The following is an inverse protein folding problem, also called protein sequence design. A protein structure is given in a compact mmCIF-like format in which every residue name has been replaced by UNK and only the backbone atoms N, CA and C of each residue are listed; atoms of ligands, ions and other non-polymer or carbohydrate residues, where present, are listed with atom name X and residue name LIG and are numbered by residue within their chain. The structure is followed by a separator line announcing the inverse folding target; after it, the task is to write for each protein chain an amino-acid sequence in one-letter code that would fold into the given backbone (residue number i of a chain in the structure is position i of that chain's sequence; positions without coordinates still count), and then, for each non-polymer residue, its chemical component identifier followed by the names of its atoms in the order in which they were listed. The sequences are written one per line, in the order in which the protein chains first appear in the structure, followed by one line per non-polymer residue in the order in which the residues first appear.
data_IF_314006692018
#
_entry.id   IF_314006692018
#
_cell.length_a   1.000
_cell.length_b   1.000
_cell.length_c   1.000
_cell.angle_alpha   90.00
_cell.angle_beta   90.00
_cell.angle_gamma   90.00
#
_symmetry.space_group_name_H-M   'P 1'
#
loop_
_entity.id
_entity.type
_entity.pdbx_description
1 polymer ?
#
# COMPACT_ATOMS: atom_id res chain seq x y z
N UNK A 1 -19.65 12.14 -12.82
CA UNK A 1 -18.99 11.16 -14.07
C UNK A 1 -19.28 11.62 -15.06
N UNK A 2 -17.93 11.71 -15.95
CA UNK A 2 -17.43 12.17 -17.59
C UNK A 2 -18.52 11.26 -18.32
N UNK A 3 -19.55 12.32 -19.03
CA UNK A 3 -20.38 11.52 -19.70
C UNK A 3 -19.58 10.80 -20.95
N UNK A 4 -19.72 8.88 -21.03
CA UNK A 4 -19.56 8.29 -21.60
C UNK A 4 -19.72 8.69 -23.36
N UNK A 5 -18.65 8.31 -24.05
CA UNK A 5 -18.80 8.88 -25.53
C UNK A 5 -20.22 7.94 -26.42
N UNK A 6 -21.22 8.41 -26.26
CA UNK A 6 -22.34 8.21 -27.19
C UNK A 6 -22.28 7.21 -27.93
N UNK A 7 -22.72 6.09 -27.81
CA UNK A 7 -22.67 4.67 -28.32
C UNK A 7 -23.88 4.46 -28.56
N UNK A 8 -23.91 4.46 -29.96
CA UNK A 8 -25.60 3.48 -30.65
C UNK A 8 -26.24 2.29 -29.62
N UNK A 9 -24.96 1.83 -28.82
CA UNK A 9 -25.45 0.40 -28.01
C UNK A 9 -26.21 0.72 -26.39
N UNK A 10 -27.02 0.04 -26.14
CA UNK A 10 -27.04 0.54 -24.86
C UNK A 10 -26.08 0.02 -23.90
N UNK A 11 -26.25 0.88 -22.36
CA UNK A 11 -25.77 0.64 -21.67
C UNK A 11 -25.57 -0.19 -20.73
N UNK A 12 -24.49 -0.95 -19.94
CA UNK A 12 -25.31 -2.07 -18.74
C UNK A 12 -25.79 -2.15 -18.01
N UNK A 13 -25.69 -0.53 -17.92
CA UNK A 13 -26.64 0.34 -16.46
C UNK A 13 -27.74 0.15 -17.07
N UNK A 14 -28.44 0.49 -18.18
CA UNK A 14 -29.69 0.63 -18.76
C UNK A 14 -30.02 -0.88 -18.65
N UNK A 15 -29.59 -2.02 -19.11
CA UNK A 15 -30.07 -3.59 -19.12
C UNK A 15 -29.99 -4.01 -17.89
N UNK A 16 -29.04 -3.55 -16.71
CA UNK A 16 -29.51 -3.96 -15.19
C UNK A 16 -31.01 -3.51 -14.71
N UNK A 17 -31.35 -2.25 -15.32
CA UNK A 17 -32.73 -1.90 -15.05
C UNK A 17 -33.78 -2.22 -15.60
N UNK A 18 -33.75 -2.82 -16.75
CA UNK A 18 -35.09 -3.75 -17.68
C UNK A 18 -34.71 -4.79 -17.34
N UNK A 19 -33.59 -5.28 -16.84
CA UNK A 19 -33.76 -6.77 -16.08
C UNK A 19 -34.66 -6.47 -14.59
N UNK A 20 -34.72 -5.96 -13.85
CA UNK A 20 -35.19 -5.32 -12.95
C UNK A 20 -37.04 -5.49 -12.90
N UNK A 21 -37.03 -4.71 -14.02
CA UNK A 21 -38.59 -4.33 -14.16
C UNK A 21 -38.88 -5.77 -15.75
N UNK A 22 -38.31 -6.92 -15.52
CA UNK A 22 -39.17 -8.11 -16.03
C UNK A 22 -39.99 -8.52 -15.10
N UNK A 23 -41.32 -8.84 -16.19
CA UNK A 23 -42.54 -9.34 -15.14
C UNK A 23 -41.69 -10.65 -14.61
N UNK A 24 -42.57 -11.26 -13.14
CA UNK A 24 -42.09 -12.12 -12.99
C UNK A 24 -42.71 -13.72 -13.31
N UNK A 25 -41.88 -14.37 -13.73
CA UNK A 25 -42.16 -16.28 -14.42
C UNK A 25 -40.98 -16.47 -14.06
N UNK A 26 -41.53 -18.19 -13.84
CA UNK A 26 -40.61 -19.22 -13.82
C UNK A 26 -39.39 -18.87 -14.62
N UNK A 27 -38.91 -18.33 -15.42
CA UNK A 27 -37.85 -17.86 -16.26
C UNK A 27 -36.71 -17.04 -15.99
N UNK A 28 -37.77 -15.92 -15.75
CA UNK A 28 -37.10 -14.70 -15.09
C UNK A 28 -36.26 -15.17 -13.69
N UNK A 29 -37.21 -15.90 -13.16
CA UNK A 29 -36.70 -16.17 -11.97
C UNK A 29 -35.57 -17.36 -12.22
N UNK A 30 -35.30 -18.17 -12.50
CA UNK A 30 -33.89 -18.74 -12.81
C UNK A 30 -32.45 -18.54 -12.75
N UNK A 31 -32.08 -18.74 -11.74
CA UNK A 31 -30.30 -18.02 -11.52
C UNK A 31 -29.99 -17.90 -13.01
N UNK A 32 -29.88 -18.94 -14.16
CA UNK A 32 -29.47 -18.99 -15.68
C UNK A 32 -29.87 -17.67 -16.06
N UNK A 33 -30.93 -17.02 -15.95
CA UNK A 33 -31.42 -16.06 -16.35
C UNK A 33 -31.02 -14.44 -16.25
N UNK A 34 -30.16 -14.58 -15.13
CA UNK A 34 -29.65 -12.99 -14.77
C UNK A 34 -28.14 -13.14 -15.36
N UNK A 35 -27.96 -11.93 -15.68
CA UNK A 35 -26.75 -11.11 -16.21
C UNK A 35 -25.47 -11.73 -15.59
N UNK A 36 -24.95 -12.09 -16.65
CA UNK A 36 -23.55 -12.57 -15.86
C UNK A 36 -22.69 -11.71 -15.30
N UNK A 37 -22.44 -10.69 -15.73
CA UNK A 37 -21.67 -9.31 -15.03
C UNK A 37 -22.36 -8.49 -13.94
N UNK A 38 -23.87 -9.22 -13.47
CA UNK A 38 -24.41 -8.85 -12.02
C UNK A 38 -25.05 -10.26 -12.09
N UNK A 39 -24.46 -10.99 -11.75
CA UNK A 39 -24.71 -12.60 -11.50
C UNK A 39 -23.63 -12.95 -10.27
N UNK A 40 -23.75 -12.63 -8.82
CA UNK A 40 -22.74 -12.63 -8.12
C UNK A 40 -22.13 -14.13 -7.72
N UNK A 41 -23.49 -14.92 -7.82
CA UNK A 41 -22.89 -16.38 -7.75
C UNK A 41 -22.28 -16.60 -8.65
N UNK A 42 -22.44 -16.35 -9.87
CA UNK A 42 -21.44 -16.73 -10.71
C UNK A 42 -20.22 -16.27 -11.02
N UNK A 43 -19.96 -15.08 -10.20
CA UNK A 43 -18.66 -14.04 -10.55
C UNK A 43 -17.62 -14.97 -9.28
N UNK A 44 -18.45 -15.39 -8.27
CA UNK A 44 -17.60 -16.12 -7.19
C UNK A 44 -17.36 -17.61 -8.02
N UNK A 45 -17.85 -17.81 -8.80
CA UNK A 45 -17.26 -19.59 -8.98
C UNK A 45 -15.75 -19.38 -9.37
N UNK A 46 -15.44 -21.23 -8.97
CA UNK A 46 -13.96 -21.07 -8.72
C UNK A 46 -13.66 -20.62 -10.66
N UNK A 47 -14.26 -21.35 -11.47
CA UNK A 47 -13.78 -21.29 -12.83
C UNK A 47 -13.95 -19.75 -13.03
N UNK A 48 -14.08 -18.82 -12.67
CA UNK A 48 -13.93 -17.63 -12.97
C UNK A 48 -12.96 -16.64 -11.94
N UNK A 49 -11.96 -17.63 -11.51
CA UNK A 49 -10.93 -16.83 -10.50
C UNK A 49 -10.15 -15.67 -11.68
N UNK A 50 -9.60 -16.05 -12.89
CA UNK A 50 -9.07 -15.31 -13.94
C UNK A 50 -9.75 -13.80 -14.15
N UNK A 51 -11.04 -14.19 -13.88
CA UNK A 51 -12.02 -12.57 -14.05
C UNK A 51 -11.74 -11.95 -12.29
N UNK A 52 -11.71 -12.36 -11.50
CA UNK A 52 -11.58 -12.21 -10.37
C UNK A 52 -10.12 -11.27 -10.07
N UNK A 53 -9.03 -12.09 -10.76
CA UNK A 53 -7.99 -11.34 -10.78
C UNK A 53 -8.11 -10.09 -11.27
N UNK A 54 -8.22 -10.42 -12.76
CA UNK A 54 -8.77 -9.03 -13.79
C UNK A 54 -9.24 -7.71 -13.01
N UNK A 55 -10.81 -8.36 -12.26
CA UNK A 55 -11.65 -7.48 -11.26
C UNK A 55 -10.81 -6.30 -10.33
N UNK A 56 -10.01 -6.99 -9.53
CA UNK A 56 -8.85 -6.51 -8.61
C UNK A 56 -7.57 -5.60 -8.75
N UNK A 57 -7.57 -6.38 -10.29
CA UNK A 57 -6.19 -5.46 -10.87
C UNK A 57 -6.75 -3.51 -11.32
N UNK A 58 -7.94 -3.77 -11.83
CA UNK A 58 -8.87 -3.13 -13.02
C UNK A 58 -9.41 -2.03 -11.77
N UNK A 59 -10.03 -2.39 -10.66
CA UNK A 59 -10.36 -1.44 -9.84
C UNK A 59 -9.76 -0.04 -8.92
N UNK A 60 -8.71 -0.55 -8.90
CA UNK A 60 -8.04 0.43 -7.98
C UNK A 60 -7.09 1.17 -9.37
N UNK A 61 -6.99 0.68 -10.27
CA UNK A 61 -6.62 1.55 -12.04
C UNK A 61 -7.20 2.47 -12.02
N UNK A 62 -8.86 2.22 -12.23
CA UNK A 62 -9.66 2.73 -12.57
C UNK A 62 -9.58 4.21 -11.53
N UNK A 63 -9.34 4.00 -10.47
CA UNK A 63 -9.68 4.86 -9.31
C UNK A 63 -8.40 5.92 -9.24
N UNK A 64 -7.28 5.20 -9.22
CA UNK A 64 -6.47 6.07 -9.29
C UNK A 64 -6.00 6.50 -10.51
N UNK A 65 -6.13 6.04 -11.55
CA UNK A 65 -6.37 7.09 -12.61
C UNK A 65 -7.65 8.56 -13.17
N UNK A 66 -8.80 8.04 -12.53
CA UNK A 66 -9.49 8.80 -12.29
C UNK A 66 -9.11 10.37 -11.51
N UNK A 67 -8.57 10.09 -10.47
CA UNK A 67 -8.22 11.26 -9.72
C UNK A 67 -6.68 11.70 -9.83
N UNK A 68 -6.17 11.44 -11.33
CA UNK A 68 -5.14 11.55 -11.36
C UNK A 68 -3.80 11.41 -10.32
N UNK A 69 -4.00 10.10 -9.83
CA UNK A 69 -2.73 9.50 -8.77
C UNK A 69 -1.91 9.04 -9.84
N UNK A 70 -0.74 9.53 -10.68
CA UNK A 70 0.63 9.43 -11.14
C UNK A 70 1.90 8.86 -10.09
N UNK A 71 2.16 8.92 -8.94
CA UNK A 71 2.77 8.12 -8.18
C UNK A 71 2.78 8.04 -7.04
N UNK A 72 3.48 7.48 -5.98
CA UNK A 72 2.79 6.79 -4.62
C UNK A 72 4.51 6.83 -4.16
N UNK A 73 3.98 7.24 -2.52
CA UNK A 73 5.56 6.80 -1.93
C UNK A 73 4.82 5.85 -0.48
N UNK A 74 5.58 4.66 -1.23
CA UNK A 74 4.86 3.21 -0.09
C UNK A 74 5.54 3.28 1.30
N UNK A 75 4.50 2.75 2.26
CA UNK A 75 4.92 2.42 3.79
C UNK A 75 5.00 0.94 4.40
N UNK A 76 5.95 0.30 4.65
CA UNK A 76 5.83 -0.78 5.30
C UNK A 76 6.22 -1.14 6.11
N UNK A 77 5.71 -1.78 7.26
CA UNK A 77 6.30 -2.08 8.59
C UNK A 77 5.27 -2.61 9.36
N UNK A 78 6.20 -3.30 10.40
CA UNK A 78 5.12 -3.93 11.91
C UNK A 78 3.65 -3.21 12.21
N UNK A 79 2.89 -4.31 11.36
CA UNK A 79 1.54 -3.83 12.51
C UNK A 79 1.49 -4.14 13.86
N UNK A 80 2.12 -4.72 14.45
CA UNK A 80 2.44 -4.99 15.84
C UNK A 80 3.34 -3.68 16.74
N UNK A 81 3.59 -2.86 16.11
CA UNK A 81 4.58 -1.55 16.56
C UNK A 81 3.42 -0.81 16.93
N UNK A 82 3.55 -0.04 18.24
CA UNK A 82 2.13 0.53 19.60
C UNK A 82 3.08 1.88 18.83
N UNK A 83 1.36 2.99 18.94
CA UNK A 83 2.04 4.52 18.88
C UNK A 83 2.77 4.59 20.70
N UNK A 84 3.90 6.04 20.71
CA UNK A 84 4.52 5.82 21.92
C UNK A 84 3.49 5.81 23.00
N UNK A 85 3.47 5.74 24.14
CA UNK A 85 2.57 5.42 25.11
C UNK A 85 1.36 4.72 24.45
N UNK A 86 1.38 4.05 23.83
CA UNK A 86 0.07 3.13 24.26
C UNK A 86 0.49 1.70 24.06
N UNK A 87 0.09 0.72 24.96
CA UNK A 87 0.04 -0.83 25.10
C UNK A 87 0.61 -1.36 23.79
N UNK A 88 1.51 -2.27 24.54
CA UNK A 88 2.26 -3.52 23.46
C UNK A 88 1.24 -4.23 22.98
N UNK A 89 0.24 -4.19 22.82
CA UNK A 89 -0.99 -5.00 22.60
C UNK A 89 -0.42 -6.60 21.92
N UNK A 90 0.48 -6.76 21.15
CA UNK A 90 0.75 -7.66 20.50
C UNK A 90 2.02 -8.51 21.32
N UNK A 91 1.95 -8.01 22.42
CA UNK A 91 3.35 -8.94 23.33
C UNK A 91 2.55 -9.95 24.03
N UNK A 92 3.31 -11.30 24.12
CA UNK A 92 3.12 -11.94 24.70
C UNK A 92 3.98 -12.57 25.73
N UNK A 93 4.96 -11.88 26.46
CA UNK A 93 6.11 -11.82 27.35
C UNK A 93 6.73 -10.45 27.69
N UNK A 94 7.40 -10.64 28.43
CA UNK A 94 7.99 -9.15 29.21
C UNK A 94 9.06 -8.45 27.78
N UNK A 95 9.64 -9.50 27.23
CA UNK A 95 10.57 -9.00 26.60
C UNK A 95 10.19 -8.48 25.04
N UNK A 96 9.16 -9.36 25.15
CA UNK A 96 8.33 -8.45 23.55
C UNK A 96 8.12 -7.28 23.85
N UNK A 97 7.13 -6.98 25.11
CA UNK A 97 6.75 -6.18 25.38
C UNK A 97 7.86 -4.85 25.41
N UNK A 98 8.84 -5.10 25.77
CA UNK A 98 9.94 -4.08 25.97
C UNK A 98 10.20 -3.83 24.51
N UNK A 99 10.39 -5.10 23.82
CA UNK A 99 11.04 -4.36 22.37
C UNK A 99 10.19 -3.84 21.67
N UNK A 100 8.66 -4.13 22.01
CA UNK A 100 8.06 -3.69 20.93
C UNK A 100 7.56 -1.83 21.19
N UNK A 101 7.53 -1.62 23.10
CA UNK A 101 7.94 -0.59 23.26
C UNK A 101 8.94 0.80 22.78
N UNK A 102 10.26 -0.34 22.55
CA UNK A 102 11.62 0.35 22.47
C UNK A 102 11.10 0.51 20.55
N UNK A 103 10.38 0.41 20.07
CA UNK A 103 10.08 0.07 18.93
C UNK A 103 8.97 0.96 18.31
N UNK A 104 7.80 1.49 19.48
CA UNK A 104 7.29 2.50 19.46
C UNK A 104 7.98 3.70 18.14
N UNK A 105 9.03 4.31 18.56
CA UNK A 105 9.73 5.49 17.83
C UNK A 105 9.30 5.26 16.41
N UNK A 106 9.44 4.16 15.77
CA UNK A 106 8.92 4.18 14.26
C UNK A 106 7.79 4.42 13.98
N UNK A 107 6.59 4.10 14.70
CA UNK A 107 5.84 4.87 14.62
C UNK A 107 5.72 6.53 14.56
N UNK A 108 6.51 7.47 14.92
CA UNK A 108 6.51 8.49 15.00
C UNK A 108 7.35 8.62 13.95
N UNK A 109 8.43 8.14 13.45
CA UNK A 109 9.20 8.02 11.96
C UNK A 109 8.20 8.15 11.04
N UNK A 110 7.93 6.77 11.19
CA UNK A 110 6.64 6.59 9.65
C UNK A 110 5.78 8.19 9.22
N UNK A 111 5.01 8.22 10.51
CA UNK A 111 4.24 9.55 10.76
C UNK A 111 4.41 10.64 10.02
N UNK A 112 6.06 10.77 10.74
CA UNK A 112 6.63 12.07 10.03
C UNK A 112 7.36 11.75 8.46
N UNK A 113 7.64 10.84 8.14
CA UNK A 113 7.98 10.34 6.64
C UNK A 113 7.11 10.51 6.26
N UNK A 114 6.12 10.27 6.16
CA UNK A 114 4.58 10.21 5.58
C UNK A 114 4.22 11.99 5.84
N UNK A 115 4.40 12.73 6.49
CA UNK A 115 3.90 14.31 6.60
C UNK A 115 4.67 14.57 5.50
N UNK A 116 5.99 14.75 5.04
CA UNK A 116 7.24 14.83 4.02
C UNK A 116 6.62 14.52 3.15
N UNK A 117 5.93 13.39 2.61
CA UNK A 117 5.98 12.83 1.40
C UNK A 117 4.52 13.64 1.10
N UNK A 118 3.66 13.67 1.92
CA UNK A 118 1.90 14.58 1.42
C UNK A 118 2.44 16.25 1.57
N UNK A 119 3.53 16.91 2.34
CA UNK A 119 3.50 18.47 1.87
C UNK A 119 3.95 18.14 0.62
N UNK A 120 4.99 17.55 0.46
CA UNK A 120 5.31 16.91 -1.21
C UNK A 120 4.43 17.07 -2.20
N UNK A 121 3.75 16.47 -1.74
CA UNK A 121 2.92 15.90 -2.92
C UNK A 121 1.60 16.92 -2.98
N UNK A 122 1.36 18.01 -2.08
CA UNK A 122 0.42 18.72 -1.98
C UNK A 122 0.65 20.00 -3.43
N UNK A 123 2.21 20.08 -3.60
CA UNK A 123 2.34 21.06 -4.81
C UNK A 123 2.16 20.30 -6.05
N UNK A 124 1.79 19.20 -6.38
CA UNK A 124 1.69 18.63 -7.28
C UNK A 124 -0.22 18.63 -7.12
N UNK A 125 -0.65 19.59 -6.26
CA UNK A 125 -2.51 18.51 -6.53
C UNK A 125 -2.72 17.50 -5.93
N UNK A 126 -2.06 16.72 -5.13
CA UNK A 126 -1.91 15.36 -4.23
C UNK A 126 -1.72 14.14 -5.58
N UNK A 127 -1.10 14.53 -6.87
CA UNK A 127 -0.73 13.70 -8.01
C UNK A 127 0.39 12.71 -7.79
N UNK A 128 1.25 13.55 -7.35
CA UNK A 128 2.35 12.73 -6.97
C UNK A 128 2.92 12.96 -5.62
N UNK A 129 3.74 11.38 -5.39
CA UNK A 129 4.37 11.02 -3.69
C UNK A 129 3.19 10.86 -2.63
N UNK A 130 1.80 10.35 -3.80
CA UNK A 130 0.65 10.19 -2.64
C UNK A 130 1.02 8.80 -1.69
N UNK A 131 0.72 9.19 -0.30
CA UNK A 131 1.07 8.19 0.74
C UNK A 131 -0.16 6.46 0.42
N UNK A 132 0.84 5.60 0.27
CA UNK A 132 0.05 4.49 0.47
C UNK A 132 0.66 3.43 1.31
N UNK A 133 -0.13 2.66 1.52
CA UNK A 133 0.11 1.29 3.05
C UNK A 133 -0.69 0.50 2.78
N UNK A 134 -0.55 -0.43 3.31
CA UNK A 134 -1.02 -1.77 3.63
C UNK A 134 -2.61 -1.77 4.60
N UNK A 135 -2.73 -0.73 4.61
CA UNK A 135 -4.35 -0.46 5.43
C UNK A 135 -4.36 -0.61 6.86
N UNK A 136 -3.43 -1.11 7.38
CA UNK A 136 -3.76 -2.37 9.02
C UNK A 136 -3.19 -1.09 10.27
N UNK A 137 -3.22 -1.70 10.89
CA UNK A 137 -2.41 -0.59 12.54
C UNK A 137 -0.96 -0.90 12.28
N UNK A 138 -0.75 0.33 13.60
CA UNK A 138 0.96 -0.07 13.63
C UNK A 138 1.21 1.65 12.48
N UNK A 139 3.15 0.65 11.82
CA UNK A 139 3.35 1.68 10.75
C UNK A 139 2.22 1.91 9.81
N UNK A 140 2.01 1.19 9.77
CA UNK A 140 0.64 1.35 8.61
C UNK A 140 -0.71 2.50 8.74
N UNK A 141 -0.87 2.57 10.64
CA UNK A 141 -1.22 3.47 10.27
C UNK A 141 -1.18 4.54 10.79
N UNK A 142 0.34 4.29 11.12
CA UNK A 142 1.21 5.63 11.18
C UNK A 142 1.48 6.42 9.81
N UNK A 143 1.93 5.71 9.18
CA UNK A 143 1.62 6.62 7.68
C UNK A 143 0.58 6.88 7.16
N UNK A 144 -0.47 6.41 7.44
CA UNK A 144 -1.77 7.35 6.88
C UNK A 144 -1.95 8.17 7.66
N UNK A 145 -1.67 8.21 8.95
CA UNK A 145 -2.33 9.19 9.93
C UNK A 145 -1.52 10.85 9.76
N UNK A 146 0.12 10.12 9.09
CA UNK A 146 1.07 11.59 8.81
C UNK A 146 0.62 12.22 7.32
N UNK A 147 -0.01 11.83 6.98
CA UNK A 147 -0.98 11.71 5.70
C UNK A 147 -2.10 12.64 6.34
N UNK A 148 -2.84 11.66 6.65
CA UNK A 148 -4.32 13.03 7.52
C UNK A 148 -3.64 14.07 8.47
N UNK A 149 -2.37 14.25 8.54
CA UNK A 149 -2.48 15.46 9.89
C UNK A 149 -2.34 16.22 9.04
N UNK A 150 -1.96 16.46 7.61
CA UNK A 150 -1.26 17.59 6.72
C UNK A 150 -2.85 17.82 5.69
N UNK A 151 -4.24 17.07 5.74
CA UNK A 151 -4.95 17.41 4.97
C UNK A 151 -4.80 16.74 3.51
N UNK A 152 -3.70 15.57 3.75
CA UNK A 152 -3.38 15.10 2.24
C UNK A 152 -4.30 13.54 2.08
N UNK A 153 -4.72 13.40 1.13
CA UNK A 153 -5.53 12.00 0.57
C UNK A 153 -4.23 10.71 0.96
N UNK A 154 -4.86 9.53 0.81
CA UNK A 154 -3.83 8.61 1.54
C UNK A 154 -4.01 7.70 0.71
N UNK A 155 -3.64 6.42 0.80
CA UNK A 155 -4.31 4.93 0.24
C UNK A 155 -4.48 3.82 1.08
N UNK A 156 -4.69 3.01 1.01
CA UNK A 156 -4.73 1.69 1.95
C UNK A 156 -5.15 0.49 1.06
N UNK A 157 -4.01 -0.04 1.03
CA UNK A 157 -4.64 -1.45 0.10
C UNK A 157 -5.11 -2.51 1.38
N UNK A 158 -6.13 -2.61 1.53
CA UNK A 158 -6.50 -3.57 2.47
C UNK A 158 -5.86 -5.21 1.93
N UNK A 159 -6.20 -5.92 2.45
CA UNK A 159 -6.52 -7.85 2.26
C UNK A 159 -7.17 -8.22 3.09
N UNK A 160 -7.97 -9.59 2.75
CA UNK A 160 -8.74 -9.95 3.64
C UNK A 160 -8.19 -11.07 4.73
N UNK A 161 -8.03 -10.82 5.78
CA UNK A 161 -7.55 -11.98 6.52
C UNK A 161 -8.27 -12.63 7.34
N UNK A 162 -7.98 -14.23 8.04
CA UNK A 162 -8.63 -14.78 8.98
C UNK A 162 -9.46 -14.34 9.93
N UNK A 163 -8.47 -13.13 10.64
CA UNK A 163 -8.75 -12.43 11.72
C UNK A 163 -8.97 -11.01 11.22
N UNK A 164 -10.16 -10.86 11.38
CA UNK A 164 -11.16 -9.57 10.73
C UNK A 164 -9.81 -8.13 11.46
N UNK A 165 -9.18 -7.45 10.34
CA UNK A 165 -8.59 -5.94 10.86
C UNK A 165 -9.95 -5.10 9.89
N UNK A 166 -10.19 -4.72 10.69
CA UNK A 166 -11.11 -2.88 10.21
C UNK A 166 -9.69 -2.33 9.80
N UNK A 167 -9.97 -1.73 8.30
CA UNK A 167 -8.83 -0.53 7.95
C UNK A 167 -8.97 0.42 8.65
N UNK A 168 -7.32 1.22 9.14
CA UNK A 168 -7.04 2.50 10.09
C UNK A 168 -8.33 3.44 9.65
N UNK A 169 -8.52 4.11 10.36
CA UNK A 169 -9.31 5.59 10.48
C UNK A 169 -8.87 6.27 9.58
N UNK A 170 -7.46 6.52 9.53
CA UNK A 170 -6.83 7.99 8.75
C UNK A 170 -6.98 7.44 7.32
N UNK A 171 -7.26 6.59 6.64
CA UNK A 171 -7.81 6.29 5.22
C UNK A 171 -8.43 6.98 4.60
N UNK A 172 -8.14 7.76 3.75
CA UNK A 172 -8.92 8.41 2.55
C UNK A 172 -10.34 7.22 1.76
N UNK A 173 -11.26 7.69 2.57
CA UNK A 173 -12.58 6.56 2.42
C UNK A 173 -12.35 5.64 0.72
N UNK A 174 -12.64 6.40 -0.20
CA UNK A 174 -12.47 6.34 -1.72
C UNK A 174 -11.21 5.72 -2.32
N UNK A 175 -10.35 5.78 -1.21
CA UNK A 175 -8.64 5.38 -1.68
C UNK A 175 -8.61 3.96 -0.36
N UNK A 176 -9.56 3.54 0.03
CA UNK A 176 -9.58 2.22 0.73
C UNK A 176 -9.92 1.06 0.04
N UNK A 177 -8.87 0.88 -0.03
CA UNK A 177 -9.31 -0.62 -1.58
C UNK A 177 -9.06 -1.46 -0.56
N UNK A 178 -9.64 -3.13 -0.60
CA UNK A 178 -9.65 -4.59 -0.31
C UNK A 178 -9.28 -5.54 -1.16
N UNK A 179 -8.42 -6.30 -0.88
CA UNK A 179 -8.04 -7.44 -1.81
C UNK A 179 -8.20 -8.91 -1.60
N UNK A 180 -8.59 -9.46 -2.02
CA UNK A 180 -8.39 -11.19 -2.03
C UNK A 180 -6.88 -12.24 -1.97
N UNK A 181 -6.51 -11.31 -3.45
CA UNK A 181 -5.74 -11.86 -3.05
C UNK A 181 -4.21 -10.93 -3.26
N UNK A 182 -2.88 -11.90 -2.98
CA UNK A 182 -1.96 -11.16 -2.46
C UNK A 182 -1.30 -10.62 -3.70
N UNK A 183 -1.04 -11.45 -4.96
CA UNK A 183 -0.20 -11.00 -6.18
C UNK A 183 -1.10 -9.86 -6.74
N UNK A 184 -2.33 -9.72 -6.54
CA UNK A 184 -2.68 -8.40 -7.43
C UNK A 184 -2.52 -7.31 -6.40
N UNK A 185 -2.95 -7.32 -5.18
CA UNK A 185 -2.11 -6.14 -4.01
C UNK A 185 -0.65 -5.76 -4.16
N UNK A 186 0.24 -6.69 -4.02
CA UNK A 186 1.69 -6.48 -4.81
C UNK A 186 2.00 -6.02 -5.45
N UNK A 187 0.98 -6.14 -6.45
CA UNK A 187 1.25 -5.27 -8.10
C UNK A 187 1.29 -3.88 -7.53
N UNK A 188 0.11 -3.40 -7.29
CA UNK A 188 -0.14 -2.32 -6.62
C UNK A 188 0.35 -1.37 -6.16
N UNK A 189 1.12 -1.99 -4.91
CA UNK A 189 2.12 -1.12 -4.17
C UNK A 189 3.02 -0.36 -4.88
N UNK A 190 3.93 -1.47 -5.90
CA UNK A 190 4.94 -1.21 -7.02
C UNK A 190 5.00 -0.18 -8.31
N UNK A 191 3.98 -0.45 -8.67
CA UNK A 191 3.05 0.06 -9.69
C UNK A 191 3.63 1.42 -10.35
N UNK A 192 3.36 2.48 -9.20
CA UNK A 192 3.49 3.81 -9.03
C UNK A 192 4.43 4.13 -7.61
N UNK A 193 5.48 3.65 -7.48
CA UNK A 193 5.97 3.70 -6.49
C UNK A 193 7.38 4.33 -6.35
N UNK A 194 7.44 6.11 -6.37
CA UNK A 194 8.79 6.68 -6.18
C UNK A 194 9.38 6.89 -5.05
N UNK A 195 9.20 5.77 -4.22
CA UNK A 195 9.90 5.55 -2.98
C UNK A 195 9.31 4.59 -1.63
N UNK A 196 10.19 3.40 -1.34
CA UNK A 196 8.88 2.68 -0.74
C UNK A 196 10.59 2.59 0.71
N UNK A 197 9.66 2.82 2.01
CA UNK A 197 9.95 3.23 3.31
C UNK A 197 9.49 1.60 3.86
N UNK A 198 10.58 1.03 4.25
CA UNK A 198 10.61 -0.29 5.08
C UNK A 198 10.96 -0.09 6.74
N UNK A 199 10.02 0.12 7.65
CA UNK A 199 10.42 0.02 8.81
C UNK A 199 10.41 -1.21 9.67
N UNK A 200 10.68 -1.25 10.60
CA UNK A 200 10.79 -3.03 11.37
C UNK A 200 9.53 -3.09 11.40
N UNK A 201 9.60 -4.85 11.06
CA UNK A 201 8.30 -5.95 10.66
C UNK A 201 8.70 -7.29 10.59
N UNK A 202 7.64 -8.04 10.36
CA UNK A 202 7.62 -9.43 10.45
C UNK A 202 7.43 -9.73 8.84
N UNK A 203 7.36 -10.99 8.89
CA UNK A 203 7.37 -11.58 7.62
C UNK A 203 6.77 -10.33 6.30
N UNK A 204 5.56 -10.12 6.59
CA UNK A 204 4.77 -9.86 5.62
C UNK A 204 5.65 -8.33 5.31
N UNK A 205 6.43 -7.65 6.19
CA UNK A 205 7.16 -6.71 5.73
C UNK A 205 8.41 -6.81 5.43
N UNK A 206 8.97 -8.32 5.24
CA UNK A 206 10.43 -8.76 4.35
C UNK A 206 9.91 -9.45 3.15
N UNK A 207 8.69 -9.74 2.73
CA UNK A 207 8.42 -10.15 2.10
C UNK A 207 8.18 -8.75 0.76
N UNK A 208 7.68 -8.05 1.10
CA UNK A 208 7.94 -6.44 0.75
C UNK A 208 8.62 -6.16 -0.08
N UNK A 209 9.85 -6.08 1.21
CA UNK A 209 11.35 -5.81 1.11
C UNK A 209 11.76 -6.62 0.15
N UNK A 210 11.96 -7.94 -0.16
CA UNK A 210 13.24 -8.85 -0.88
C UNK A 210 12.40 -8.95 -1.99
N UNK A 211 11.00 -8.41 -2.18
CA UNK A 211 10.14 -8.57 -3.59
C UNK A 211 10.71 -6.95 -4.46
N UNK A 212 10.72 -6.09 -3.71
CA UNK A 212 11.26 -4.72 -4.10
C UNK A 212 12.49 -4.65 -4.65
N UNK A 213 13.12 -5.22 -3.37
CA UNK A 213 14.92 -5.44 -3.80
C UNK A 213 15.06 -5.99 -4.87
N UNK A 214 14.34 -7.09 -5.13
CA UNK A 214 14.81 -8.15 -6.41
C UNK A 214 14.10 -7.58 -7.95
N UNK A 215 13.00 -6.88 -7.62
CA UNK A 215 12.40 -6.13 -8.64
C UNK A 215 13.58 -5.08 -9.44
N UNK A 216 13.93 -4.60 -8.47
CA UNK A 216 15.06 -3.68 -8.50
C UNK A 216 16.49 -3.82 -9.00
N UNK A 217 17.05 -5.27 -8.45
CA UNK A 217 18.51 -6.04 -8.91
C UNK A 217 18.01 -6.89 -10.18
N UNK A 218 17.04 -6.94 -10.77
CA UNK A 218 16.89 -7.61 -11.88
C UNK A 218 16.50 -7.08 -12.84
N UNK A 219 16.27 -5.32 -12.76
CA UNK A 219 16.37 -4.71 -13.92
C UNK A 219 14.72 -4.47 -14.12
N UNK A 220 13.48 -5.12 -13.14
CA UNK A 220 12.19 -5.29 -13.58
C UNK A 220 11.52 -4.49 -13.07
N UNK A 221 12.04 -3.68 -12.23
CA UNK A 221 11.50 -2.38 -11.44
C UNK A 221 12.96 -1.08 -11.67
N UNK A 222 12.52 -0.10 -12.35
CA UNK A 222 13.57 1.13 -12.42
C UNK A 222 13.88 1.50 -10.49
N UNK A 223 15.17 1.93 -10.81
CA UNK A 223 15.33 2.09 -9.02
C UNK A 223 15.05 3.83 -9.21
N UNK A 224 14.07 3.15 -7.91
CA UNK A 224 13.64 4.32 -6.85
C UNK A 224 14.19 4.25 -5.41
N UNK A 225 14.38 5.37 -4.46
CA UNK A 225 14.88 5.33 -3.02
C UNK A 225 14.16 4.45 -2.44
N UNK A 226 14.88 2.87 -1.96
CA UNK A 226 14.52 2.15 -1.31
C UNK A 226 14.98 2.17 0.06
N UNK A 227 14.31 2.67 1.06
CA UNK A 227 14.76 3.56 2.59
C UNK A 227 14.41 1.78 3.56
N UNK A 228 15.33 1.42 4.32
CA UNK A 228 15.42 0.90 5.89
C UNK A 228 15.37 2.05 7.06
N UNK A 229 14.23 2.02 7.52
CA UNK A 229 14.52 2.68 8.91
C UNK A 229 14.87 1.47 10.26
N UNK A 230 15.50 1.85 10.58
CA UNK A 230 16.38 1.67 11.79
C UNK A 230 17.52 0.27 11.49
N UNK A 231 18.70 1.00 11.71
CA UNK A 231 19.79 0.64 11.68
C UNK A 231 20.12 -0.70 12.28
N UNK A 232 19.96 -0.21 14.03
CA UNK A 232 19.95 -1.25 14.61
C UNK A 232 18.80 -2.75 14.62
N UNK A 233 18.00 -2.55 14.34
CA UNK A 233 16.96 -3.58 13.88
C UNK A 233 17.99 -4.15 12.58
N UNK A 234 17.98 -3.39 11.38
CA UNK A 234 18.30 -4.02 10.01
C UNK A 234 19.59 -4.75 10.01
N UNK A 235 20.43 -4.70 11.09
CA UNK A 235 21.88 -5.20 11.10
C UNK A 235 22.16 -6.14 12.20
N UNK A 236 21.06 -6.56 12.80
CA UNK A 236 20.86 -7.89 13.64
C UNK A 236 19.80 -9.00 12.82
N UNK A 237 18.83 -8.03 11.94
CA UNK A 237 17.93 -9.37 11.55
C UNK A 237 18.85 -10.12 10.14
N UNK A 238 19.42 -9.29 9.36
CA UNK A 238 19.80 -9.25 8.08
C UNK A 238 21.39 -9.11 8.32
N UNK A 239 22.52 -10.07 7.74
CA UNK A 239 23.66 -9.56 7.39
C UNK A 239 23.40 -9.94 6.11
N UNK A 240 23.73 -8.53 5.28
CA UNK A 240 23.72 -8.50 3.81
C UNK A 240 25.49 -8.85 3.37
N UNK A 241 26.47 -8.31 4.08
CA UNK A 241 27.64 -8.43 3.97
C UNK A 241 27.85 -10.11 3.40
N UNK A 242 27.28 -10.80 4.76
CA UNK A 242 27.47 -12.30 4.22
C UNK A 242 26.73 -12.94 3.44
N UNK A 243 25.57 -12.35 2.67
CA UNK A 243 25.36 -12.50 1.38
C UNK A 243 25.99 -12.38 0.30
N UNK A 244 26.76 -11.53 0.37
CA UNK A 244 27.87 -11.09 -1.33
C UNK A 244 29.10 -11.42 -0.46
N UNK A 245 29.88 -12.27 0.56
CA UNK A 245 30.23 -12.91 0.98
C UNK A 245 30.63 -14.53 0.39
N UNK A 246 28.86 -14.92 0.69
CA UNK A 246 28.57 -16.51 0.17
C UNK A 246 28.33 -16.05 -1.00
N UNK A 247 28.24 -15.20 -2.17
CA UNK A 247 28.16 -15.45 -3.83
C UNK A 247 27.08 -15.17 -4.13
N UNK A 248 26.28 -14.94 -2.93
CA UNK A 248 24.55 -15.13 -3.47
C UNK A 248 23.88 -14.05 -3.97
N UNK A 249 24.25 -12.78 -4.02
CA UNK A 249 24.16 -11.57 -4.19
C UNK A 249 25.60 -10.68 -4.54
N UNK A 250 25.32 -9.47 -5.53
CA UNK A 250 26.75 -9.38 -6.31
C UNK A 250 27.36 -8.36 -5.04
N UNK A 251 28.37 -7.82 -5.02
CA UNK A 251 29.52 -7.08 -3.78
C UNK A 251 28.47 -5.68 -3.65
N UNK A 252 27.86 -5.22 -4.74
CA UNK A 252 27.23 -3.91 -5.10
C UNK A 252 25.68 -3.64 -4.72
N UNK A 253 25.18 -5.09 -4.58
CA UNK A 253 23.71 -5.02 -4.63
C UNK A 253 23.48 -4.34 -2.68
N UNK A 254 24.43 -4.64 -1.82
CA UNK A 254 23.75 -4.20 -0.93
C UNK A 254 23.93 -2.15 -0.91
N UNK A 255 23.93 -1.70 -2.34
CA UNK A 255 24.20 -0.47 -2.36
C UNK A 255 22.49 -0.01 -3.39
N UNK A 256 21.54 -0.85 -3.58
CA UNK A 256 20.39 -0.98 -3.82
C UNK A 256 19.54 -0.15 -2.79
N UNK A 257 19.53 -0.18 -1.69
CA UNK A 257 18.69 0.31 -0.55
C UNK A 257 20.12 0.84 0.19
N UNK A 258 19.32 2.16 1.31
CA UNK A 258 19.85 3.23 2.53
C UNK A 258 18.81 2.87 3.29
N UNK A 259 20.28 2.63 4.53
CA UNK A 259 19.53 2.20 5.69
C UNK A 259 19.37 3.83 6.34
N UNK A 260 18.52 4.40 7.23
CA UNK A 260 18.48 5.78 7.58
C UNK A 260 17.67 5.37 9.23
N UNK A 261 17.88 6.39 10.19
CA UNK A 261 17.34 6.01 11.43
C UNK A 261 16.13 7.34 11.76
N UNK A 262 16.32 8.30 10.56
CA UNK A 262 15.31 9.50 11.05
C UNK A 262 14.46 9.58 9.67
N UNK A 263 13.17 9.96 9.70
CA UNK A 263 12.23 10.35 8.74
C UNK A 263 12.71 11.68 8.17
N UNK A 264 13.45 12.64 8.52
CA UNK A 264 13.97 13.41 8.01
C UNK A 264 15.52 12.96 7.00
N UNK A 265 16.60 12.23 7.63
CA UNK A 265 17.55 11.64 6.48
C UNK A 265 16.67 10.80 5.17
N UNK A 266 15.93 10.02 5.55
CA UNK A 266 14.65 9.51 4.77
C UNK A 266 14.09 10.11 3.57
N UNK A 267 13.15 11.62 4.12
CA UNK A 267 13.19 12.35 3.29
C UNK A 267 14.26 12.74 2.55
N UNK A 268 15.39 13.55 2.93
CA UNK A 268 16.74 13.91 2.14
C UNK A 268 17.16 13.12 1.27
N UNK A 269 16.96 11.78 1.37
CA UNK A 269 17.50 10.76 -0.06
C UNK A 269 16.69 10.65 -0.73
N UNK A 270 15.48 10.87 -0.81
CA UNK A 270 14.17 11.04 -1.70
C UNK A 270 13.73 12.24 -2.53
N UNK A 271 14.38 13.45 -1.36
CA UNK A 271 14.66 14.85 -2.08
C UNK A 271 15.45 14.72 -2.87
N UNK A 272 16.37 14.01 -2.59
CA UNK A 272 18.16 14.38 -3.38
C UNK A 272 17.90 13.49 -4.83
N UNK A 273 17.71 12.64 -4.69
CA UNK A 273 16.67 11.47 -5.69
C UNK A 273 16.24 12.28 -7.19
N UNK A 274 14.97 12.79 -6.51
CA UNK A 274 13.86 13.68 -7.57
C UNK A 274 13.97 15.38 -7.37
N UNK A 275 15.39 15.54 -6.85
CA UNK A 275 15.67 17.38 -7.27
C UNK A 275 14.80 18.06 -6.15
N UNK A 276 13.83 17.42 -5.15
CA UNK A 276 12.81 18.56 -5.06
C UNK A 276 13.06 19.23 -3.99
N UNK A 277 12.13 20.24 -3.79
CA UNK A 277 12.43 21.43 -2.97
C UNK A 277 12.31 20.85 -1.30
N UNK A 278 13.61 21.52 -0.64
CA UNK A 278 12.94 21.36 0.89
C UNK A 278 11.71 21.50 1.51
N UNK A 279 11.30 20.47 2.39
CA UNK A 279 10.00 20.65 3.01
C UNK A 279 10.58 20.70 4.48
N UNK A 280 9.71 21.43 5.30
CA UNK A 280 9.74 21.87 6.79
C UNK A 280 8.46 21.45 7.61
N UNK A 281 8.54 20.45 8.32
CA UNK A 281 7.32 20.06 9.14
C UNK A 281 7.08 21.39 10.25
N UNK A 282 5.64 21.79 10.24
CA UNK A 282 5.34 22.57 11.07
C UNK A 282 5.87 21.68 12.63
N UNK A 283 6.66 22.53 13.33
CA UNK A 283 7.12 22.24 14.62
C UNK A 283 5.15 21.70 15.89
N UNK A 284 5.01 20.55 16.15
CA UNK A 284 4.07 20.53 16.64
C UNK A 284 4.10 21.48 17.95
#
# INVERSE_FOLDING_TARGET
MARSRHTPLRTSVEDIDAAKRAPETAQTRSPAFRLAFADDDFLISEDLRGVRFQLEYLKPEFELRQRGINSTVVLFGGARIPEPGKPAWAARNETQKKNLEAASRYYDEARRFAQYASITSQATGYKDFVVVTGGGPGVMEAGNRGAADVGAPNIGLNIVLPHEQTPNAYITPDLCFNFHYFATRKIHFLLRARAVAIFPGGFGTLDEFFETLTLIQTGRMDRVPLLLFGIEFWRKIIDFDALAEAGTIAPDDPHLFTIVDSAEEGWEVVRQHYKLPAVKLKAG
#
